data_IF_450019234556
#
_entry.id   IF_450019234556
#
_cell.length_a   1.000
_cell.length_b   1.000
_cell.length_c   1.000
_cell.angle_alpha   90.00
_cell.angle_beta   90.00
_cell.angle_gamma   90.00
#
_symmetry.space_group_name_H-M   'P 1'
#
loop_
_entity.id
_entity.type
_entity.pdbx_description
1 polymer ?
#
# COMPACT_ATOMS: atom_id res chain seq x y z
N UNK A 1 1.39 -3.09 -16.66
CA UNK A 1 1.34 -1.62 -16.15
C UNK A 1 1.44 -0.38 -16.56
N UNK A 2 0.85 0.46 -17.05
CA UNK A 2 0.47 1.63 -17.91
C UNK A 2 1.96 2.36 -17.42
N UNK A 3 2.12 2.69 -18.63
CA UNK A 3 3.44 4.16 -18.56
C UNK A 3 2.84 5.45 -17.96
N UNK A 4 3.64 5.48 -16.81
CA UNK A 4 3.16 6.91 -16.43
C UNK A 4 4.17 7.45 -16.27
N UNK A 5 4.01 8.98 -16.83
CA UNK A 5 5.24 9.71 -16.60
C UNK A 5 4.88 10.62 -15.28
N UNK A 6 6.25 10.57 -14.97
CA UNK A 6 6.37 11.02 -13.25
C UNK A 6 7.09 11.95 -13.25
N UNK A 7 6.60 13.57 -12.26
CA UNK A 7 7.60 14.20 -12.32
C UNK A 7 8.04 14.28 -10.93
N UNK A 8 9.37 14.38 -10.78
CA UNK A 8 10.18 14.45 -9.40
C UNK A 8 9.25 15.36 -8.17
N UNK A 9 8.70 16.25 -8.94
CA UNK A 9 7.90 17.25 -7.72
C UNK A 9 6.23 17.06 -7.44
N UNK A 10 6.06 15.57 -8.03
CA UNK A 10 4.83 14.77 -7.53
C UNK A 10 5.41 13.56 -6.34
N UNK A 11 6.38 14.06 -5.63
CA UNK A 11 7.02 13.05 -4.60
C UNK A 11 6.10 12.64 -3.18
N UNK A 12 6.04 11.40 -3.29
CA UNK A 12 4.53 11.05 -2.38
C UNK A 12 3.26 11.47 -2.78
N UNK A 13 2.74 12.24 -4.17
CA UNK A 13 1.51 12.27 -4.71
C UNK A 13 1.16 10.96 -5.57
N UNK A 14 2.13 10.16 -5.97
CA UNK A 14 1.47 8.69 -6.44
C UNK A 14 1.82 7.30 -5.37
N UNK A 15 0.94 6.63 -5.06
CA UNK A 15 1.17 5.20 -4.77
C UNK A 15 0.74 4.12 -5.01
N UNK A 16 1.38 3.05 -5.26
CA UNK A 16 0.98 1.66 -5.57
C UNK A 16 0.38 0.73 -4.02
N UNK A 17 -0.84 0.15 -4.10
CA UNK A 17 -1.13 -0.13 -3.09
C UNK A 17 -1.45 -1.87 -3.89
N UNK A 18 -1.37 -2.44 -3.26
CA UNK A 18 -1.15 -4.33 -3.57
C UNK A 18 -1.41 -5.16 -2.33
N UNK A 19 -1.92 -6.40 -2.19
CA UNK A 19 -1.99 -7.51 -1.34
C UNK A 19 -1.04 -8.26 -1.57
N UNK A 20 -0.49 -8.76 -1.46
CA UNK A 20 0.13 -10.12 -1.18
C UNK A 20 -0.12 -11.99 -0.40
N UNK A 21 -0.65 -12.40 -1.39
CA UNK A 21 -0.82 -13.83 -0.68
C UNK A 21 -1.99 -14.40 -1.11
N UNK A 22 -2.83 -15.63 -0.79
CA UNK A 22 -3.06 -15.53 0.69
C UNK A 22 -1.46 -16.50 0.78
N UNK A 23 -1.04 -16.22 2.10
CA UNK A 23 0.08 -17.30 2.46
C UNK A 23 -0.60 -18.77 2.71
N UNK A 24 0.04 -19.94 2.53
CA UNK A 24 -0.34 -21.13 3.54
C UNK A 24 -0.96 -21.26 4.68
N UNK A 25 0.28 -20.41 5.50
CA UNK A 25 0.55 -20.78 7.01
C UNK A 25 0.07 -19.36 7.25
N UNK A 26 -0.92 -19.02 7.77
CA UNK A 26 -0.85 -17.87 8.76
C UNK A 26 0.10 -17.19 9.75
N UNK A 27 0.58 -16.52 10.02
CA UNK A 27 1.45 -16.07 11.38
C UNK A 27 1.14 -16.63 11.98
N UNK A 28 1.66 -17.20 12.99
CA UNK A 28 1.05 -17.99 14.65
C UNK A 28 0.37 -16.93 15.13
N UNK A 29 1.15 -15.95 15.57
CA UNK A 29 0.43 -14.78 16.53
C UNK A 29 -0.35 -13.84 16.19
N UNK A 30 -0.45 -13.65 14.62
CA UNK A 30 -1.35 -12.70 14.47
C UNK A 30 -2.35 -12.99 13.55
N UNK A 31 -2.57 -14.25 13.30
CA UNK A 31 -3.40 -14.90 11.55
C UNK A 31 -3.11 -14.26 10.61
N UNK A 32 -2.57 -13.89 10.16
CA UNK A 32 -2.11 -13.20 8.91
C UNK A 32 -1.80 -13.70 7.58
N UNK A 33 -2.28 -13.76 7.11
CA UNK A 33 -2.02 -14.20 5.78
C UNK A 33 -2.08 -13.50 4.19
N UNK A 34 -1.86 -12.22 4.37
CA UNK A 34 -1.73 -11.88 3.45
C UNK A 34 -0.92 -10.23 3.59
N UNK A 35 -0.24 -10.01 3.20
CA UNK A 35 0.56 -8.66 3.32
C UNK A 35 0.28 -7.63 2.60
N UNK A 36 -0.09 -6.02 2.93
CA UNK A 36 -0.77 -5.04 1.80
C UNK A 36 0.80 -4.18 2.08
N UNK A 37 0.44 -3.72 0.90
CA UNK A 37 1.99 -3.33 0.28
C UNK A 37 1.92 -1.70 -0.17
N UNK A 38 2.13 -0.30 0.13
CA UNK A 38 2.07 0.99 -0.81
C UNK A 38 3.71 0.94 -0.77
N UNK A 39 3.73 1.34 -2.42
CA UNK A 39 5.16 1.86 -2.99
C UNK A 39 4.90 3.43 -3.14
N UNK A 40 5.56 4.27 -3.03
CA UNK A 40 5.75 5.35 -3.54
C UNK A 40 6.34 5.55 -4.75
N UNK A 41 5.90 6.21 -5.90
CA UNK A 41 6.30 6.10 -7.23
C UNK A 41 7.66 6.95 -7.50
N UNK A 42 7.82 7.36 -6.76
CA UNK A 42 9.07 8.80 -7.41
C UNK A 42 10.47 8.11 -6.61
N UNK A 43 9.92 7.87 -4.83
CA UNK A 43 11.43 7.34 -4.50
C UNK A 43 11.40 6.16 -4.47
N UNK A 44 10.29 5.75 -4.05
CA UNK A 44 10.11 4.00 -4.03
C UNK A 44 10.08 3.84 -2.65
N UNK A 45 9.39 4.75 -1.63
CA UNK A 45 9.51 4.20 -0.31
C UNK A 45 8.39 3.46 -0.48
N UNK A 46 8.26 2.32 0.60
CA UNK A 46 7.25 1.28 1.00
C UNK A 46 7.30 1.11 2.21
N UNK A 47 5.76 0.99 2.37
CA UNK A 47 5.27 0.65 3.80
C UNK A 47 4.74 -0.46 3.98
N UNK A 48 4.57 -1.37 4.18
CA UNK A 48 3.84 -3.12 4.16
C UNK A 48 2.82 -3.33 5.71
N UNK A 49 2.21 -3.68 5.98
CA UNK A 49 1.84 -4.40 7.04
C UNK A 49 0.88 -5.72 6.64
N UNK A 50 1.28 -6.62 7.97
CA UNK A 50 0.43 -8.33 7.67
C UNK A 50 -0.88 -7.52 8.09
N UNK A 51 -1.88 -7.97 7.31
CA UNK A 51 -3.62 -8.30 7.83
C UNK A 51 -4.29 -9.65 7.04
N UNK A 52 -5.24 -10.17 7.70
CA UNK A 52 -5.31 -11.32 7.79
C UNK A 52 -7.14 -11.95 6.59
N UNK A 53 -6.93 -10.64 5.46
CA UNK A 53 -7.95 -10.64 4.56
C UNK A 53 -7.78 -9.56 4.32
N UNK A 54 -8.14 -9.52 2.36
CA UNK A 54 -8.39 -8.99 1.68
C UNK A 54 -9.23 -7.48 1.56
N UNK A 55 -9.10 -6.51 1.93
CA UNK A 55 -11.01 -6.06 1.61
C UNK A 55 -10.48 -4.38 1.86
N UNK A 56 -11.58 -3.60 0.94
CA UNK A 56 -11.21 -2.47 0.86
C UNK A 56 -11.02 -1.58 2.31
N UNK A 57 -12.24 -2.53 3.51
CA UNK A 57 -11.88 -1.23 4.61
C UNK A 57 -10.38 -1.14 5.08
N UNK A 58 -10.12 -2.62 4.98
CA UNK A 58 -8.58 -2.97 5.53
C UNK A 58 -7.60 -1.57 4.84
N UNK A 59 -7.41 -1.91 3.25
CA UNK A 59 -6.97 -0.94 2.27
C UNK A 59 -6.53 0.92 2.77
N UNK A 60 -8.67 1.13 2.84
CA UNK A 60 -8.46 2.02 3.40
C UNK A 60 -7.71 2.85 4.74
N UNK A 61 -8.05 1.62 5.88
CA UNK A 61 -7.17 2.07 6.76
C UNK A 61 -5.95 2.40 6.90
N UNK A 62 -5.02 1.15 6.31
CA UNK A 62 -3.37 1.21 5.99
C UNK A 62 -3.20 2.49 5.20
N UNK A 63 -4.04 2.78 4.18
CA UNK A 63 -3.67 3.89 3.75
C UNK A 63 -4.20 5.32 4.44
N UNK A 64 -5.01 5.37 5.01
CA UNK A 64 -4.95 6.55 5.87
C UNK A 64 -4.02 6.60 7.16
N UNK A 65 -3.80 5.21 7.91
CA UNK A 65 -2.74 5.21 9.33
C UNK A 65 -1.36 5.67 8.60
N UNK A 66 -0.85 5.18 7.36
CA UNK A 66 0.82 4.94 6.76
C UNK A 66 0.75 6.17 5.83
N UNK A 67 -0.41 6.44 5.21
CA UNK A 67 0.31 7.63 3.91
C UNK A 67 -0.84 8.70 4.35
N UNK A 68 -1.81 9.08 4.51
CA UNK A 68 -2.25 10.44 4.61
C UNK A 68 -1.67 10.55 6.06
N UNK A 69 -1.24 10.66 7.16
CA UNK A 69 -1.55 11.12 8.35
C UNK A 69 0.17 11.61 8.40
N UNK A 70 0.84 10.97 7.26
CA UNK A 70 2.62 11.12 7.50
C UNK A 70 2.91 12.18 6.38
N UNK A 71 2.68 11.54 4.91
CA UNK A 71 2.85 12.47 3.80
C UNK A 71 1.40 13.25 3.11
N UNK A 72 0.20 13.56 3.60
CA UNK A 72 -1.14 13.95 3.07
C UNK A 72 -1.76 13.58 2.21
N UNK A 73 -2.95 13.69 1.95
CA UNK A 73 -3.57 12.93 0.67
C UNK A 73 -2.55 12.48 -0.62
N UNK A 74 -2.89 11.89 -1.05
CA UNK A 74 -2.26 11.37 -1.87
C UNK A 74 -2.75 11.81 -3.73
N UNK A 75 -2.15 12.17 -4.53
CA UNK A 75 -2.58 12.38 -5.95
C UNK A 75 -3.91 11.33 -6.69
N UNK A 76 -2.85 10.10 -6.28
CA UNK A 76 -3.22 9.15 -7.65
C UNK A 76 -3.00 7.97 -6.30
N UNK A 77 -4.30 7.26 -6.54
CA UNK A 77 -3.63 5.34 -6.06
C UNK A 77 -3.47 4.10 -7.35
N UNK A 78 -2.81 3.98 -7.31
CA UNK A 78 -2.88 2.96 -8.22
C UNK A 78 -2.85 1.82 -7.75
N UNK A 79 -4.07 0.38 -7.88
CA UNK A 79 -4.37 -0.55 -7.10
C UNK A 79 -3.64 -1.90 -8.24
N UNK A 80 -3.92 -2.91 -8.21
CA UNK A 80 -3.94 -4.14 -8.63
C UNK A 80 -5.22 -4.96 -8.23
#
# INVERSE_FOLDING_TARGET
>A
MPLISVNPSLTFEIWAINFIGPFPIPAKRIGARYIITAVEYVTKWAEAKPVDICSSEIAAKFIYENIITRFGCPLTLISN
#
